data_IF_473526960878
#
_entry.id   IF_473526960878
#
_cell.length_a   1.000
_cell.length_b   1.000
_cell.length_c   1.000
_cell.angle_alpha   90.00
_cell.angle_beta   90.00
_cell.angle_gamma   90.00
#
_symmetry.space_group_name_H-M   'P 1'
#
loop_
_entity.id
_entity.type
_entity.pdbx_description
1 polymer ?
#
# COMPACT_ATOMS: atom_id res chain seq x y z
N UNK A 1 -7.58 27.88 -19.92
CA UNK A 1 -6.53 28.13 -18.26
C UNK A 1 -5.51 27.42 -18.46
N UNK A 2 -4.18 27.97 -18.12
CA UNK A 2 -3.59 26.65 -17.49
C UNK A 2 -3.51 27.07 -16.08
N UNK A 3 -3.56 25.61 -16.07
CA UNK A 3 -3.45 25.03 -14.29
C UNK A 3 -1.99 25.26 -13.78
N UNK A 4 -2.04 26.41 -12.89
CA UNK A 4 -0.59 26.72 -12.54
C UNK A 4 -0.32 25.67 -11.21
N UNK A 5 0.51 24.64 -11.09
CA UNK A 5 1.18 23.76 -9.95
C UNK A 5 1.57 24.39 -8.80
N UNK A 6 0.65 24.09 -7.63
CA UNK A 6 0.81 24.78 -6.42
C UNK A 6 2.65 24.35 -6.03
N UNK A 7 3.05 24.91 -5.03
CA UNK A 7 4.30 24.56 -4.62
C UNK A 7 4.15 23.85 -3.57
N UNK A 8 3.24 23.80 -3.10
CA UNK A 8 3.07 21.98 -1.85
C UNK A 8 3.15 21.18 -2.22
N UNK A 9 2.76 20.81 -3.57
CA UNK A 9 3.17 19.74 -4.55
C UNK A 9 5.20 19.07 -4.80
N UNK A 10 5.15 20.14 -4.20
CA UNK A 10 6.30 20.01 -4.80
C UNK A 10 7.21 19.34 -3.88
N UNK A 11 6.67 18.07 -3.53
CA UNK A 11 7.84 17.06 -2.64
C UNK A 11 7.96 16.20 -3.92
N UNK A 12 9.10 15.33 -2.88
CA UNK A 12 9.87 13.84 -3.77
C UNK A 12 9.17 13.18 -3.84
N UNK A 13 8.74 12.17 -4.81
CA UNK A 13 8.29 10.84 -4.61
C UNK A 13 8.89 9.71 -3.66
N UNK A 14 7.74 9.10 -3.15
CA UNK A 14 8.13 8.14 -2.35
C UNK A 14 9.29 6.65 -2.90
N UNK A 15 10.70 7.02 -3.31
CA UNK A 15 11.06 5.99 -4.36
C UNK A 15 10.77 4.59 -4.10
N UNK A 16 10.95 4.36 -2.62
CA UNK A 16 10.41 3.04 -2.51
C UNK A 16 9.20 2.28 -2.92
N UNK A 17 8.08 3.04 -2.98
CA UNK A 17 7.13 2.42 -4.25
C UNK A 17 7.66 2.03 -5.09
N UNK A 18 8.51 2.66 -6.50
CA UNK A 18 8.94 2.09 -7.36
C UNK A 18 9.52 0.75 -7.71
N UNK A 19 10.27 0.63 -6.90
CA UNK A 19 11.36 -0.45 -6.23
C UNK A 19 10.28 -1.94 -6.09
N UNK A 20 8.98 -1.32 -5.11
CA UNK A 20 8.44 -2.28 -4.58
C UNK A 20 7.13 -2.70 -5.76
N UNK A 21 6.76 -1.79 -6.69
CA UNK A 21 6.19 -2.03 -7.80
C UNK A 21 6.64 -2.94 -8.99
N UNK A 22 8.39 -3.09 -9.23
CA UNK A 22 9.18 -3.29 -10.24
C UNK A 22 9.26 -5.23 -9.22
N UNK A 23 9.53 -5.09 -8.24
CA UNK A 23 9.55 -6.36 -7.60
C UNK A 23 8.50 -7.44 -7.81
N UNK A 24 7.06 -6.85 -7.94
CA UNK A 24 5.86 -7.28 -8.08
C UNK A 24 5.95 -7.48 -9.52
N UNK A 25 6.00 -6.62 -10.24
CA UNK A 25 5.81 -6.88 -11.71
C UNK A 25 7.40 -8.05 -11.83
N UNK A 26 8.17 -8.26 -11.57
CA UNK A 26 8.85 -9.25 -11.66
C UNK A 26 8.35 -11.03 -10.70
N UNK A 27 8.29 -10.60 -10.31
CA UNK A 27 7.37 -12.06 -9.32
C UNK A 27 6.09 -12.03 -10.58
N UNK A 28 5.34 -11.44 -10.69
CA UNK A 28 4.47 -11.81 -11.33
C UNK A 28 4.19 -12.24 -12.89
N UNK A 29 5.80 -12.21 -13.11
CA UNK A 29 6.60 -12.73 -14.28
C UNK A 29 6.88 -14.16 -14.16
N UNK A 30 7.23 -14.93 -12.66
CA UNK A 30 7.47 -15.80 -12.67
C UNK A 30 9.16 -15.60 -12.06
N UNK A 31 9.79 -14.31 -11.86
CA UNK A 31 11.24 -14.50 -11.78
C UNK A 31 10.99 -15.00 -10.40
N UNK A 32 12.31 -15.37 -9.65
CA UNK A 32 12.74 -15.30 -7.96
C UNK A 32 12.79 -14.38 -7.65
N UNK A 33 12.14 -13.11 -6.73
CA UNK A 33 12.29 -12.00 -6.50
C UNK A 33 12.65 -12.47 -4.62
N UNK A 34 13.52 -11.78 -3.72
CA UNK A 34 13.69 -11.87 -2.67
C UNK A 34 13.40 -9.79 -2.47
N UNK A 35 12.06 -9.53 -1.80
CA UNK A 35 11.86 -8.24 -1.60
C UNK A 35 12.08 -7.71 -0.50
N UNK A 36 12.96 -6.96 -0.36
CA UNK A 36 13.41 -6.44 0.82
C UNK A 36 13.12 -4.81 1.21
N UNK A 37 12.29 -4.55 0.01
CA UNK A 37 11.85 -3.17 -0.26
C UNK A 37 11.10 -2.56 0.46
N UNK A 38 10.06 -3.00 1.23
CA UNK A 38 8.76 -3.52 2.16
C UNK A 38 9.73 -2.81 3.70
N UNK A 39 9.18 -1.78 4.34
CA UNK A 39 9.26 -1.75 5.59
C UNK A 39 7.86 -1.87 6.35
N UNK A 40 7.14 -2.74 6.66
CA UNK A 40 6.29 -3.02 6.81
C UNK A 40 5.77 -4.83 6.99
N UNK A 41 5.37 -5.40 7.64
CA UNK A 41 4.86 -6.86 8.28
C UNK A 41 4.41 -7.76 7.23
N UNK A 42 4.97 -8.90 6.63
CA UNK A 42 4.22 -9.67 5.85
C UNK A 42 3.06 -10.11 6.70
N UNK A 43 2.55 -10.73 7.57
CA UNK A 43 1.38 -10.84 8.58
C UNK A 43 0.11 -10.16 7.86
N UNK A 44 -0.85 -10.40 7.89
CA UNK A 44 -2.15 -10.01 7.98
C UNK A 44 -2.57 -9.32 9.49
N UNK A 45 -3.47 -8.56 9.52
CA UNK A 45 -4.20 -8.06 10.90
C UNK A 45 -4.50 -9.17 11.76
N UNK A 46 -4.35 -9.56 12.81
CA UNK A 46 -4.65 -10.55 13.59
C UNK A 46 -6.07 -10.71 13.91
N UNK A 47 -6.83 -12.47 13.67
CA UNK A 47 -7.88 -12.57 13.39
C UNK A 47 -9.33 -11.83 13.97
N UNK A 48 -8.96 -11.37 15.43
CA UNK A 48 -9.73 -10.90 16.25
C UNK A 48 -9.84 -9.44 15.41
N UNK A 49 -8.94 -8.90 15.11
CA UNK A 49 -9.31 -7.10 14.87
C UNK A 49 -10.02 -7.77 13.26
N UNK A 50 -9.62 -8.51 12.29
CA UNK A 50 -10.54 -8.43 10.95
C UNK A 50 -12.11 -9.20 11.29
N UNK A 51 -12.20 -9.62 12.13
CA UNK A 51 -13.64 -10.20 12.94
C UNK A 51 -14.13 -8.96 13.03
N UNK A 52 -13.81 -8.20 14.28
CA UNK A 52 -14.25 -7.07 14.88
C UNK A 52 -14.18 -6.49 13.82
N UNK A 53 -13.90 -5.64 12.73
CA UNK A 53 -13.96 -4.72 11.49
C UNK A 53 -15.20 -5.19 11.01
N UNK A 54 -14.94 -6.39 10.11
CA UNK A 54 -15.46 -6.92 9.48
C UNK A 54 -17.55 -7.40 10.08
N UNK A 55 -17.59 -7.29 11.30
CA UNK A 55 -18.79 -6.96 12.18
C UNK A 55 -19.13 -5.92 12.31
N UNK A 56 -18.31 -5.10 12.71
CA UNK A 56 -18.44 -3.44 12.27
C UNK A 56 -19.20 -2.69 11.00
N UNK A 57 -18.63 -3.16 9.98
CA UNK A 57 -19.12 -2.78 8.48
C UNK A 57 -20.16 -3.20 8.36
N UNK A 58 -20.94 -4.65 8.75
CA UNK A 58 -22.11 -5.28 9.34
C UNK A 58 -23.30 -4.78 9.36
N UNK A 59 -22.65 -4.02 10.68
CA UNK A 59 -23.86 -3.05 11.47
C UNK A 59 -24.03 -1.89 11.05
N UNK A 60 -23.50 -1.32 10.52
CA UNK A 60 -22.86 0.25 9.91
C UNK A 60 -22.43 0.67 10.93
N UNK A 61 -21.45 0.32 11.84
CA UNK A 61 -20.94 1.16 13.39
C UNK A 61 -19.47 1.03 12.64
N UNK A 62 -19.12 2.46 11.35
CA UNK A 62 -18.13 2.38 10.64
C UNK A 62 -17.88 4.24 10.78
N UNK A 63 -17.46 4.44 12.04
CA UNK A 63 -17.63 6.00 12.54
C UNK A 63 -17.21 6.18 13.71
#
# INVERSE_FOLDING_TARGET
MKTAISRRSAIEPFHAMDVLAQANRLRAQGEPVISMAVGQPSDPAPAAVREAAARAAREGRIG
#
